data_IF_334566060133
#
_entry.id   IF_334566060133
#
_cell.length_a   1.000
_cell.length_b   1.000
_cell.length_c   1.000
_cell.angle_alpha   90.00
_cell.angle_beta   90.00
_cell.angle_gamma   90.00
#
_symmetry.space_group_name_H-M   'P 1'
#
loop_
_entity.id
_entity.type
_entity.pdbx_description
1 polymer ?
#
# COMPACT_ATOMS: atom_id res chain seq x y z
N UNK A 1 -0.79 -11.45 4.85
CA UNK A 1 -2.07 -10.03 4.85
C UNK A 1 -3.11 -11.35 4.48
N UNK A 2 -4.31 -10.24 5.54
CA UNK A 2 -5.42 -10.99 4.61
C UNK A 2 -5.37 -10.34 3.04
N UNK A 3 -5.73 -11.62 2.42
CA UNK A 3 -6.43 -12.09 0.86
C UNK A 3 -7.52 -11.14 0.51
N UNK A 4 -8.66 -11.02 1.50
CA UNK A 4 -10.03 -10.91 1.05
C UNK A 4 -10.20 -9.18 0.90
N UNK A 5 -9.56 -8.72 2.04
CA UNK A 5 -9.53 -7.52 2.19
C UNK A 5 -8.62 -6.34 1.31
N UNK A 6 -7.67 -7.30 1.01
CA UNK A 6 -6.12 -6.22 0.23
C UNK A 6 -6.53 -6.64 -1.35
N UNK A 7 -6.58 -5.83 -2.14
CA UNK A 7 -6.42 -5.93 -3.76
C UNK A 7 -5.38 -7.00 -3.92
N UNK A 8 -5.69 -8.00 -5.48
CA UNK A 8 -4.69 -8.37 -5.84
C UNK A 8 -3.50 -7.80 -6.42
N UNK A 9 -2.39 -8.78 -6.58
CA UNK A 9 -1.35 -7.57 -7.43
C UNK A 9 -1.68 -6.80 -8.68
N UNK A 10 -2.21 -7.90 -9.54
CA UNK A 10 -2.52 -7.15 -10.81
C UNK A 10 -3.86 -5.98 -10.42
N UNK A 11 -4.87 -5.79 -9.72
CA UNK A 11 -5.53 -4.77 -9.55
C UNK A 11 -4.81 -3.38 -9.32
N UNK A 12 -4.02 -4.07 -7.79
CA UNK A 12 -2.85 -2.62 -7.50
C UNK A 12 -1.87 -1.98 -9.02
N UNK A 13 -1.56 -3.08 -9.82
CA UNK A 13 -0.99 -2.52 -10.66
C UNK A 13 -1.67 -1.76 -11.44
N UNK A 14 -3.01 -2.18 -11.71
CA UNK A 14 -3.56 -1.33 -12.47
C UNK A 14 -4.16 0.06 -12.07
N UNK A 15 -4.13 0.01 -10.82
CA UNK A 15 -4.93 1.11 -9.79
C UNK A 15 -3.80 2.18 -9.84
N UNK A 16 -2.47 1.92 -9.24
CA UNK A 16 -1.22 2.57 -9.03
C UNK A 16 -0.80 3.09 -11.11
N UNK A 17 -1.14 2.47 -11.97
CA UNK A 17 -0.87 3.23 -13.31
C UNK A 17 -1.79 3.93 -13.54
N UNK A 18 -2.88 3.52 -13.21
CA UNK A 18 -4.15 5.13 -13.46
C UNK A 18 -3.68 6.11 -12.70
N UNK A 19 -3.37 5.78 -11.27
CA UNK A 19 -3.28 7.30 -10.73
C UNK A 19 -2.21 8.12 -10.89
N UNK A 20 -0.99 7.21 -11.33
CA UNK A 20 0.42 7.79 -11.47
C UNK A 20 0.72 7.72 -13.27
N UNK A 21 0.02 7.65 -14.29
CA UNK A 21 0.58 8.05 -15.49
C UNK A 21 -0.82 9.22 -15.77
N UNK A 22 -1.84 9.20 -14.66
CA UNK A 22 -2.43 10.73 -14.76
C UNK A 22 -2.73 11.89 -13.48
N UNK A 23 -1.58 11.85 -12.95
CA UNK A 23 -1.23 12.28 -11.71
C UNK A 23 -1.31 13.88 -11.89
N UNK A 24 -1.73 14.77 -11.26
CA UNK A 24 -1.62 16.31 -10.69
C UNK A 24 -0.24 16.38 -10.74
N UNK A 25 0.24 17.25 -10.90
CA UNK A 25 1.71 18.55 -11.01
C UNK A 25 1.95 18.38 -9.33
N UNK A 26 0.55 18.70 -8.81
CA UNK A 26 0.80 19.42 -7.24
C UNK A 26 0.85 18.07 -6.55
N UNK A 27 0.82 17.09 -6.86
CA UNK A 27 1.01 15.81 -6.10
C UNK A 27 2.39 15.00 -5.72
N UNK A 28 2.58 15.16 -4.33
CA UNK A 28 3.36 14.52 -3.76
C UNK A 28 3.46 13.57 -2.87
N UNK A 29 4.66 12.41 -3.51
CA UNK A 29 4.20 11.18 -2.90
C UNK A 29 6.12 11.42 -1.77
N UNK A 30 5.88 11.02 -0.73
CA UNK A 30 6.60 10.73 0.22
C UNK A 30 7.69 9.10 -0.23
N UNK A 31 7.17 8.09 -1.13
CA UNK A 31 7.53 7.08 -1.41
C UNK A 31 8.86 7.41 -2.28
N UNK A 32 9.61 6.22 -2.74
CA UNK A 32 10.95 6.30 -3.10
C UNK A 32 10.20 6.44 -4.64
N UNK A 33 10.43 6.79 -5.73
CA UNK A 33 10.10 7.16 -7.53
C UNK A 33 10.14 5.43 -7.53
N UNK A 34 11.08 4.66 -7.07
CA UNK A 34 11.12 3.13 -7.38
C UNK A 34 10.34 2.05 -7.46
N UNK A 35 9.96 2.67 -5.61
CA UNK A 35 8.77 1.57 -5.39
C UNK A 35 7.33 2.06 -6.13
N UNK A 36 7.03 3.67 -6.73
CA UNK A 36 6.15 3.48 -6.96
C UNK A 36 6.13 2.71 -8.65
N UNK A 37 7.27 2.82 -9.57
CA UNK A 37 7.79 2.30 -10.56
C UNK A 37 7.22 0.53 -10.17
N UNK A 38 7.37 -0.27 -8.60
CA UNK A 38 7.05 -1.27 -8.73
C UNK A 38 5.59 -1.86 -8.44
N UNK A 39 4.79 -0.43 -7.99
CA UNK A 39 3.22 -0.54 -7.80
C UNK A 39 2.74 -0.39 -8.91
N UNK A 40 3.26 0.50 -10.02
CA UNK A 40 2.53 0.17 -11.20
C UNK A 40 2.59 -1.26 -12.41
N UNK A 41 3.73 -1.69 -12.07
CA UNK A 41 3.84 -3.10 -12.58
C UNK A 41 5.20 -2.92 -13.31
N UNK A 42 5.94 -1.74 -13.22
CA UNK A 42 6.94 -1.37 -14.44
C UNK A 42 8.03 -2.10 -14.02
N UNK A 43 8.27 -2.21 -12.70
CA UNK A 43 9.46 -3.71 -12.15
C UNK A 43 8.58 -4.52 -11.34
N UNK A 44 9.41 -5.79 -11.00
CA UNK A 44 9.37 -6.80 -10.06
C UNK A 44 10.36 -6.84 -9.24
N UNK A 45 9.99 -6.96 -7.79
CA UNK A 45 10.81 -7.17 -6.65
C UNK A 45 9.96 -8.19 -5.68
N UNK A 46 10.98 -8.73 -5.31
CA UNK A 46 10.73 -9.69 -4.41
C UNK A 46 11.08 -8.89 -2.73
N UNK A 47 10.48 -9.19 -1.50
CA UNK A 47 10.39 -8.15 -0.54
C UNK A 47 11.65 -8.62 0.01
N UNK A 48 11.93 -7.28 1.20
CA UNK A 48 12.83 -7.54 2.44
C UNK A 48 11.78 -7.52 3.54
N UNK A 49 11.57 -8.36 3.81
CA UNK A 49 10.47 -8.62 4.85
C UNK A 49 11.45 -8.19 6.42
N UNK A 50 12.86 -8.34 6.70
CA UNK A 50 13.68 -7.92 7.79
C UNK A 50 13.64 -6.19 7.91
N UNK A 51 13.24 -5.66 6.46
CA UNK A 51 13.74 -4.13 5.88
C UNK A 51 13.12 -2.88 6.54
N UNK A 52 12.26 -3.02 7.40
CA UNK A 52 11.13 -2.45 8.65
C UNK A 52 10.53 -3.46 9.34
N UNK A 53 11.81 -2.91 10.27
CA UNK A 53 11.20 -4.34 11.74
C UNK A 53 10.70 -2.89 12.86
N UNK A 54 9.83 -3.34 13.43
CA UNK A 54 8.35 -2.87 14.61
C UNK A 54 8.93 -3.30 15.79
N UNK A 55 9.32 -2.09 16.65
CA UNK A 55 9.28 -2.71 18.15
C UNK A 55 8.44 -1.85 18.73
N UNK A 56 7.37 -2.49 19.42
CA UNK A 56 6.44 -2.47 20.71
C UNK A 56 6.66 -2.10 22.01
N UNK A 57 5.27 -2.41 22.91
CA UNK A 57 5.39 -2.64 23.99
C UNK A 57 5.33 -4.05 24.31
N UNK A 58 5.11 -5.27 23.44
CA UNK A 58 5.22 -6.30 23.75
C UNK A 58 6.75 -7.07 23.12
N UNK A 59 7.29 -6.29 22.56
CA UNK A 59 8.66 -6.88 22.00
C UNK A 59 9.13 -6.38 20.57
N UNK A 60 9.81 -6.99 19.51
CA UNK A 60 10.54 -7.11 18.55
C UNK A 60 9.11 -7.41 18.05
N UNK A 61 8.54 -6.85 17.17
CA UNK A 61 7.34 -7.91 16.34
C UNK A 61 7.78 -8.79 15.58
N UNK A 62 7.62 -10.36 15.07
CA UNK A 62 7.67 -11.00 13.85
C UNK A 62 7.62 -10.33 12.93
N UNK A 63 8.35 -10.68 11.26
CA UNK A 63 7.89 -10.02 10.23
C UNK A 63 6.84 -10.72 10.14
N UNK A 64 5.59 -10.05 8.91
CA UNK A 64 5.59 -8.88 8.57
C UNK A 64 4.43 -8.33 9.74
N UNK A 65 4.19 -7.07 10.14
CA UNK A 65 3.39 -6.65 11.01
C UNK A 65 1.88 -7.23 10.64
N UNK A 66 1.68 -7.09 9.67
CA UNK A 66 0.50 -7.86 8.83
C UNK A 66 -0.20 -8.86 8.95
N UNK A 67 0.96 -9.92 9.58
CA UNK A 67 0.99 -11.53 10.13
C UNK A 67 0.61 -11.83 11.39
N UNK A 68 1.12 -11.00 12.03
CA UNK A 68 1.00 -10.56 13.95
C UNK A 68 1.54 -12.40 14.26
N UNK A 69 2.73 -12.41 13.75
CA UNK A 69 3.21 -13.92 14.19
C UNK A 69 3.98 -14.39 15.41
N UNK A 70 3.77 -12.93 16.56
CA UNK A 70 4.36 -12.80 17.84
C UNK A 70 5.28 -11.84 17.99
N UNK A 71 5.90 -11.83 18.59
CA UNK A 71 6.99 -11.25 19.58
C UNK A 71 8.34 -11.78 20.10
N UNK A 72 9.63 -11.14 20.01
CA UNK A 72 10.64 -11.72 20.02
C UNK A 72 11.27 -10.62 21.31
N UNK A 73 11.98 -11.00 22.46
CA UNK A 73 12.27 -9.65 23.53
C UNK A 73 13.82 -9.11 23.10
N UNK A 74 14.49 -9.70 22.23
CA UNK A 74 15.63 -8.81 21.55
C UNK A 74 15.66 -8.95 20.02
N UNK A 75 16.56 -8.18 19.05
CA UNK A 75 16.46 -7.45 17.61
C UNK A 75 17.24 -8.95 17.24
N UNK A 76 18.14 -9.41 17.83
CA UNK A 76 18.88 -10.52 17.57
C UNK A 76 18.06 -11.65 17.70
N UNK A 77 17.19 -12.31 18.35
CA UNK A 77 16.18 -13.50 18.36
C UNK A 77 15.26 -12.85 16.83
N UNK A 78 14.96 -11.85 16.69
CA UNK A 78 14.13 -11.37 15.75
C UNK A 78 14.85 -11.92 14.23
N UNK A 79 16.27 -11.55 13.90
CA UNK A 79 17.01 -11.91 12.90
C UNK A 79 17.50 -13.42 13.36
N UNK A 80 17.85 -14.21 14.08
CA UNK A 80 18.20 -15.50 13.58
C UNK A 80 17.28 -16.30 14.06
N UNK A 81 16.24 -15.95 14.79
CA UNK A 81 15.09 -17.47 14.72
C UNK A 81 14.25 -17.30 13.93
N UNK A 82 13.87 -15.82 12.97
CA UNK A 82 12.81 -16.46 11.90
C UNK A 82 13.03 -16.86 10.60
N UNK A 83 12.64 -18.19 10.01
CA UNK A 83 13.10 -18.34 8.89
C UNK A 83 12.24 -17.05 8.00
N UNK A 84 12.97 -16.61 7.29
CA UNK A 84 12.99 -15.57 6.54
C UNK A 84 12.58 -15.79 5.57
N UNK A 85 13.06 -17.03 4.68
CA UNK A 85 12.43 -18.03 3.28
C UNK A 85 11.19 -18.23 3.23
N UNK A 86 10.44 -18.36 4.41
CA UNK A 86 8.66 -18.17 4.04
C UNK A 86 7.88 -16.97 4.13
N UNK A 87 8.61 -15.81 3.83
CA UNK A 87 8.31 -13.96 3.65
C UNK A 87 8.68 -14.21 2.18
N UNK A 88 7.82 -13.61 1.69
CA UNK A 88 8.10 -13.09 0.50
C UNK A 88 6.31 -12.98 -0.65
N UNK A 89 6.75 -13.00 -1.93
CA UNK A 89 5.89 -13.31 -2.96
C UNK A 89 6.43 -14.50 -3.33
N UNK A 90 7.79 -14.99 -3.84
CA UNK A 90 8.22 -15.79 -4.46
C UNK A 90 8.65 -17.07 -3.51
N UNK A 91 7.84 -17.00 -1.93
CA UNK A 91 8.08 -17.90 -0.84
C UNK A 91 6.78 -19.19 -0.98
N UNK A 92 5.83 -19.61 -1.51
CA UNK A 92 4.59 -19.76 -1.70
C UNK A 92 3.73 -19.54 -0.12
N UNK A 93 4.08 -18.85 0.33
CA UNK A 93 3.23 -18.22 1.53
C UNK A 93 2.11 -17.56 1.41
N UNK A 94 0.92 -18.42 1.36
CA UNK A 94 -0.64 -18.04 0.74
C UNK A 94 -0.86 -16.44 1.45
N UNK A 95 -0.29 -16.20 2.29
CA UNK A 95 -0.48 -15.06 3.46
C UNK A 95 0.52 -13.54 2.36
N UNK A 96 1.52 -14.10 1.50
CA UNK A 96 2.38 -12.89 1.06
C UNK A 96 1.74 -12.87 -0.48
N UNK A 97 1.05 -13.88 -1.26
CA UNK A 97 0.76 -14.24 -2.47
C UNK A 97 0.37 -12.93 -3.36
N UNK A 98 -0.24 -11.82 -2.53
CA UNK A 98 -0.86 -10.66 -3.02
C UNK A 98 -0.51 -9.43 -2.61
N UNK A 99 0.80 -9.65 -1.71
CA UNK A 99 1.50 -8.44 -0.60
C UNK A 99 2.25 -7.50 -1.94
N UNK A 100 1.75 -6.15 -1.50
CA UNK A 100 2.84 -5.42 -2.44
C UNK A 100 3.09 -3.66 -1.22
N UNK A 101 2.78 -4.11 0.12
CA UNK A 101 2.91 -3.38 0.87
C UNK A 101 4.39 -2.39 1.03
N UNK A 102 4.15 -1.41 1.25
CA UNK A 102 5.15 -0.42 1.74
C UNK A 102 6.50 -0.97 2.25
N UNK A 103 6.00 -1.63 4.09
CA UNK A 103 6.74 -2.04 4.74
C UNK A 103 8.04 -3.54 4.53
N UNK A 104 7.29 -3.58 3.13
CA UNK A 104 8.40 -5.02 2.91
C UNK A 104 8.79 -4.56 1.64
N UNK A 105 8.58 -3.60 0.46
CA UNK A 105 9.13 -3.42 -0.36
C UNK A 105 9.48 -1.99 -1.04
N UNK A 106 9.35 -1.10 -0.13
CA UNK A 106 9.92 0.37 0.23
C UNK A 106 11.08 0.22 0.58
N UNK A 107 11.84 -1.27 1.69
CA UNK A 107 13.60 -1.14 1.55
C UNK A 107 13.85 -1.96 0.71
N UNK A 108 13.09 -2.59 -0.28
CA UNK A 108 13.90 -3.13 -1.54
C UNK A 108 14.03 -2.51 -2.70
N UNK A 109 13.10 -1.08 -2.95
CA UNK A 109 13.21 -0.06 -3.81
C UNK A 109 14.22 0.40 -3.29
N UNK A 110 14.67 0.96 -2.00
CA UNK A 110 16.03 2.02 -1.43
C UNK A 110 17.13 1.16 -1.63
N UNK A 111 16.86 -0.42 -1.58
CA UNK A 111 18.55 -0.75 -1.44
C UNK A 111 19.03 -1.12 -3.30
N UNK A 112 17.62 -1.12 -4.32
CA UNK A 112 18.13 -1.03 -5.70
C UNK A 112 18.28 0.43 -5.83
N UNK A 113 17.91 1.05 -5.40
CA UNK A 113 18.50 2.32 -5.74
C UNK A 113 19.72 2.51 -5.37
N UNK A 114 20.18 2.25 -4.27
CA UNK A 114 21.71 2.20 -3.99
C UNK A 114 22.54 1.05 -4.20
N UNK A 115 22.49 0.10 -5.04
CA UNK A 115 22.65 -1.34 -5.45
C UNK A 115 24.04 -0.74 -6.39
N UNK A 116 23.64 -0.13 -7.23
CA UNK A 116 24.91 0.50 -7.96
C UNK A 116 24.70 1.57 -8.55
N UNK A 117 25.40 1.52 -10.18
CA UNK A 117 25.52 2.54 -11.15
C UNK A 117 24.11 2.81 -11.74
N UNK A 118 23.48 1.40 -12.40
CA UNK A 118 22.04 1.11 -12.53
C UNK A 118 21.22 1.51 -11.92
N UNK A 119 21.20 1.26 -10.59
CA UNK A 119 20.01 1.30 -9.77
C UNK A 119 20.03 3.22 -9.35
N UNK A 120 21.41 4.03 -9.33
CA UNK A 120 21.17 5.20 -9.01
C UNK A 120 20.47 6.22 -10.32
N UNK A 121 20.74 5.40 -11.51
CA UNK A 121 20.10 6.33 -12.86
C UNK A 121 19.13 5.82 -13.14
N UNK A 122 18.47 4.87 -12.71
CA UNK A 122 17.20 4.68 -12.49
C UNK A 122 16.38 5.47 -11.85
N UNK A 123 17.01 5.33 -10.64
CA UNK A 123 16.22 6.56 -9.56
C UNK A 123 16.20 7.63 -10.10
N UNK A 124 17.24 8.55 -11.16
CA UNK A 124 17.19 9.76 -11.33
C UNK A 124 16.47 10.02 -12.35
N UNK A 125 16.45 8.78 -13.64
CA UNK A 125 15.60 8.92 -14.46
C UNK A 125 13.76 8.71 -14.24
N UNK A 126 13.33 8.09 -13.07
CA UNK A 126 12.53 7.95 -12.75
C UNK A 126 11.88 9.22 -11.49
N UNK A 127 12.71 10.11 -11.29
CA UNK A 127 12.24 11.30 -10.91
C UNK A 127 12.62 12.06 -11.88
N UNK A 128 13.04 12.10 -12.64
CA UNK A 128 12.70 13.50 -13.70
C UNK A 128 11.64 13.29 -14.81
N UNK A 129 11.92 11.79 -15.45
CA UNK A 129 10.54 11.49 -16.27
C UNK A 129 9.50 10.81 -15.68
N UNK A 130 8.75 11.18 -14.77
CA UNK A 130 7.80 10.97 -13.90
C UNK A 130 6.40 10.60 -14.41
N UNK A 131 6.22 11.28 -15.26
CA UNK A 131 4.74 11.71 -16.26
C UNK A 131 4.12 10.31 -16.42
N UNK A 132 5.04 9.38 -17.28
CA UNK A 132 4.66 7.84 -17.40
C UNK A 132 3.15 7.63 -18.23
N UNK A 133 2.62 8.80 -19.37
CA UNK A 133 1.70 8.87 -19.95
C UNK A 133 1.22 7.90 -20.61
N UNK A 134 0.32 7.30 -20.27
CA UNK A 134 -0.36 6.37 -20.88
C UNK A 134 -2.03 6.14 -21.54
N UNK A 135 -2.31 6.52 -23.02
CA UNK A 135 -3.93 6.58 -23.36
C UNK A 135 -4.85 5.45 -22.56
N UNK A 136 -3.91 4.12 -22.52
CA UNK A 136 -4.90 3.20 -21.70
C UNK A 136 -5.00 3.56 -20.34
N UNK A 137 -4.20 3.85 -19.46
CA UNK A 137 -4.77 4.37 -18.38
C UNK A 137 -5.67 5.38 -17.97
N UNK A 138 -5.45 6.82 -19.29
CA UNK A 138 -6.07 8.04 -18.71
C UNK A 138 -7.50 7.06 -19.57
N UNK A 139 -7.93 6.20 -20.58
CA UNK A 139 -9.24 6.01 -20.89
C UNK A 139 -9.83 5.41 -19.26
N UNK A 140 -9.19 4.52 -18.54
CA UNK A 140 -9.55 3.87 -17.69
C UNK A 140 -10.05 4.70 -16.98
N UNK A 141 -9.45 5.61 -16.52
CA UNK A 141 -10.04 6.68 -15.58
C UNK A 141 -10.92 6.87 -15.97
N UNK A 142 -11.42 7.70 -17.18
CA UNK A 142 -12.40 8.21 -17.61
C UNK A 142 -13.85 7.21 -17.57
N UNK A 143 -13.29 5.89 -17.58
CA UNK A 143 -14.39 5.11 -17.59
C UNK A 143 -14.70 4.68 -16.01
N UNK A 144 -13.48 4.46 -15.31
CA UNK A 144 -13.79 4.74 -13.59
C UNK A 144 -14.98 5.80 -12.66
N UNK A 145 -14.26 7.21 -13.53
CA UNK A 145 -15.13 7.99 -13.38
C UNK A 145 -16.26 8.30 -13.25
N UNK A 146 -16.78 7.08 -14.08
CA UNK A 146 -18.46 7.63 -14.57
C UNK A 146 -19.08 5.84 -13.49
N UNK A 147 -18.19 5.43 -13.12
CA UNK A 147 -18.96 4.08 -11.76
C UNK A 147 -19.17 4.88 -10.57
N UNK A 148 -20.31 4.50 -9.74
CA UNK A 148 -20.51 5.18 -8.41
C UNK A 148 -19.31 4.81 -7.62
N UNK A 149 -19.02 5.74 -7.26
CA UNK A 149 -17.44 5.39 -5.59
C UNK A 149 -18.51 5.20 -4.43
N UNK A 150 -18.41 3.82 -4.25
CA UNK A 150 -19.10 3.55 -3.02
C UNK A 150 -20.33 4.62 -2.11
N UNK A 151 -21.21 3.64 -1.67
CA UNK A 151 -21.93 4.71 -0.73
C UNK A 151 -21.09 5.87 0.26
N UNK A 152 -21.98 7.22 0.00
CA UNK A 152 -21.22 7.89 1.31
C UNK A 152 -21.48 7.30 2.24
N UNK A 153 -22.50 6.14 2.47
CA UNK A 153 -22.70 5.34 3.90
C UNK A 153 -21.87 4.43 4.73
N UNK A 154 -20.88 3.55 3.35
CA UNK A 154 -20.02 2.58 3.74
C UNK A 154 -18.50 3.25 3.69
N UNK A 155 -18.12 4.03 4.34
CA UNK A 155 -16.69 4.08 5.33
C UNK A 155 -16.99 3.63 6.24
N UNK A 156 -15.68 2.74 6.69
CA UNK A 156 -15.72 2.19 8.03
C UNK A 156 -15.78 3.64 9.06
N UNK A 157 -16.70 4.31 9.33
CA UNK A 157 -16.75 5.73 10.40
C UNK A 157 -16.32 4.82 11.60
N UNK A 158 -15.98 4.52 12.47
CA UNK A 158 -15.58 4.18 13.84
C UNK A 158 -16.94 4.04 14.33
N UNK A 159 -17.94 3.22 14.16
CA UNK A 159 -19.57 3.51 14.63
C UNK A 159 -20.20 4.90 14.74
N UNK A 160 -19.89 6.14 14.16
CA UNK A 160 -20.12 7.27 14.33
C UNK A 160 -21.10 7.54 12.83
N UNK A 161 -21.89 7.36 12.20
CA UNK A 161 -22.84 8.04 11.16
C UNK A 161 -24.00 7.17 10.35
N UNK A 162 -24.94 6.92 11.10
CA UNK A 162 -26.17 7.11 9.79
C UNK A 162 -26.24 8.54 9.52
N UNK A 163 -26.38 9.12 8.17
CA UNK A 163 -27.40 9.90 7.44
C UNK A 163 -27.23 10.65 5.98
N UNK A 164 -27.25 10.19 5.35
CA UNK A 164 -27.44 10.89 3.66
C UNK A 164 -29.14 10.15 3.42
N UNK A 165 -29.76 11.71 3.31
CA UNK A 165 -31.36 11.13 2.61
C UNK A 165 -31.21 11.21 1.08
N UNK A 166 -31.62 10.14 0.09
CA UNK A 166 -31.46 10.62 -1.30
C UNK A 166 -31.42 12.06 -1.94
N UNK A 167 -32.11 13.13 -0.94
CA UNK A 167 -32.31 14.42 -1.22
C UNK A 167 -30.90 15.44 -0.97
N UNK A 168 -30.00 14.50 -0.36
CA UNK A 168 -29.01 15.44 -0.29
C UNK A 168 -28.91 16.10 1.19
N UNK A 169 -30.15 16.36 2.11
CA UNK A 169 -29.35 17.18 3.33
C UNK A 169 -29.41 16.33 4.39
N UNK A 170 -28.29 16.83 5.54
CA UNK A 170 -27.62 16.46 5.96
C UNK A 170 -28.75 16.77 7.72
N UNK A 171 -28.78 16.00 8.80
CA UNK A 171 -29.36 16.29 9.80
C UNK A 171 -28.38 15.90 11.36
N UNK A 172 -27.61 16.48 11.96
CA UNK A 172 -27.03 16.42 12.83
C UNK A 172 -27.60 16.26 13.83
N UNK A 173 -28.08 15.02 14.07
CA UNK A 173 -28.54 14.41 15.45
C UNK A 173 -27.62 14.15 16.51
N UNK A 174 -27.67 14.96 17.61
CA UNK A 174 -26.93 14.39 18.59
C UNK A 174 -27.16 14.00 19.66
N UNK A 175 -26.77 12.83 20.07
CA UNK A 175 -27.25 11.66 21.34
C UNK A 175 -27.95 12.53 22.70
N UNK A 176 -27.57 13.07 22.78
CA UNK A 176 -28.10 14.01 24.02
C UNK A 176 -29.49 14.73 23.77
N UNK A 177 -30.40 14.29 22.54
CA UNK A 177 -31.60 15.33 22.40
C UNK A 177 -32.75 14.65 22.78
N UNK A 178 -32.09 12.72 23.24
CA UNK A 178 -33.36 11.51 23.09
C UNK A 178 -33.49 11.47 24.92
N UNK A 179 -33.27 12.47 25.75
CA UNK A 179 -33.60 12.28 27.14
C UNK A 179 -34.27 13.91 27.79
N UNK A 180 -35.55 13.63 27.27
CA UNK A 180 -36.25 14.39 27.79
C UNK A 180 -38.09 14.11 27.07
#
# INVERSE_FOLDING_TARGET
>A
PDQNGFLQRKTTNDLFEMILSNRKKGWRFNQSPIFLEFLMGKRDFECTPWGNPTFNIFGWQKPCYLLQEGYVDTFQELIDDVDWDNYGHASGNPKCANCMVHCGYEPTAVDYTFSGFGGIWANIKAMIFNSYANPRAAARLEEEKTKPHGPMEHLVQLGFGVDVKPDGTSVVVRETDSAA
#
